data_IF_357050017118
#
_entry.id   IF_357050017118
#
_cell.length_a   1.000
_cell.length_b   1.000
_cell.length_c   1.000
_cell.angle_alpha   90.00
_cell.angle_beta   90.00
_cell.angle_gamma   90.00
#
_symmetry.space_group_name_H-M   'P 1'
#
loop_
_entity.id
_entity.type
_entity.pdbx_description
1 polymer ?
#
# COMPACT_ATOMS: atom_id res chain seq x y z
N UNK A 1 -16.26 12.38 16.15
CA UNK A 1 -14.83 12.38 16.66
C UNK A 1 -14.53 12.92 18.35
N UNK A 2 -15.01 13.72 18.86
CA UNK A 2 -15.30 14.42 20.57
C UNK A 2 -16.01 13.17 21.47
N UNK A 3 -17.02 12.51 20.86
CA UNK A 3 -18.09 11.68 21.70
C UNK A 3 -17.44 10.18 21.24
N UNK A 4 -16.81 10.09 20.34
CA UNK A 4 -15.65 8.62 20.43
C UNK A 4 -14.42 8.91 21.39
N UNK A 5 -13.88 9.88 21.40
CA UNK A 5 -12.75 9.92 22.37
C UNK A 5 -13.14 10.02 23.93
N UNK A 6 -14.17 10.49 24.35
CA UNK A 6 -15.26 10.41 25.32
C UNK A 6 -15.71 9.30 25.92
N UNK A 7 -16.07 8.57 24.89
CA UNK A 7 -16.64 6.81 24.93
C UNK A 7 -15.13 6.51 25.45
N UNK A 8 -14.10 6.53 25.00
CA UNK A 8 -12.83 5.75 25.45
C UNK A 8 -12.50 6.05 26.71
N UNK A 9 -12.54 7.09 26.63
CA UNK A 9 -11.80 7.53 28.26
C UNK A 9 -13.27 7.20 29.23
N UNK A 10 -14.49 7.26 29.12
CA UNK A 10 -15.46 6.32 30.06
C UNK A 10 -15.14 5.01 30.17
N UNK A 11 -14.79 4.43 29.12
CA UNK A 11 -14.29 2.56 29.14
C UNK A 11 -13.40 2.62 29.78
N UNK A 12 -12.37 3.52 29.95
CA UNK A 12 -10.94 3.62 31.00
C UNK A 12 -11.26 3.50 32.12
N UNK A 13 -12.18 4.72 32.59
CA UNK A 13 -12.34 5.10 34.11
C UNK A 13 -13.34 3.68 34.68
N UNK A 14 -14.83 3.03 33.83
CA UNK A 14 -15.56 2.24 34.13
C UNK A 14 -15.07 0.97 34.47
N UNK A 15 -13.93 0.64 33.76
CA UNK A 15 -13.28 -0.82 33.51
C UNK A 15 -12.16 -1.23 34.75
N UNK A 16 -12.08 -0.28 35.61
CA UNK A 16 -11.27 -0.31 36.48
C UNK A 16 -10.02 -0.50 36.27
N UNK A 17 -9.20 -0.33 35.28
CA UNK A 17 -7.86 0.28 34.95
C UNK A 17 -6.98 1.41 35.24
N UNK A 18 -7.49 2.38 35.49
CA UNK A 18 -6.59 3.70 35.77
C UNK A 18 -7.26 4.70 36.18
N UNK A 19 -6.70 5.62 37.06
CA UNK A 19 -7.33 6.83 37.81
C UNK A 19 -7.30 8.30 36.60
N UNK A 20 -8.22 8.89 36.73
CA UNK A 20 -8.59 10.36 35.32
C UNK A 20 -7.13 10.61 35.93
N UNK A 21 -6.34 10.90 36.71
CA UNK A 21 -5.55 11.92 37.08
C UNK A 21 -3.93 11.37 36.47
N UNK A 22 -4.23 10.18 36.04
CA UNK A 22 -2.90 9.49 35.68
C UNK A 22 -3.03 9.84 34.12
N UNK A 23 -4.44 9.56 33.22
CA UNK A 23 -4.87 9.44 31.66
C UNK A 23 -4.45 11.31 31.56
N UNK A 24 -5.38 11.92 32.72
CA UNK A 24 -4.86 13.77 32.41
C UNK A 24 -3.34 13.95 31.79
N UNK A 25 -2.62 13.17 32.90
CA UNK A 25 -1.50 13.91 33.20
C UNK A 25 -0.48 13.18 31.81
N UNK A 26 -0.44 12.22 31.39
CA UNK A 26 0.03 11.54 30.23
C UNK A 26 -0.65 12.23 28.65
N UNK A 27 -1.96 13.19 28.71
CA UNK A 27 -2.51 13.83 27.86
C UNK A 27 -1.94 15.21 28.08
N UNK A 28 -0.88 15.83 28.78
CA UNK A 28 -0.43 16.78 28.83
C UNK A 28 0.65 17.13 27.66
N UNK A 29 1.26 16.37 27.09
CA UNK A 29 2.27 15.51 26.12
C UNK A 29 1.78 16.79 24.52
N UNK A 30 0.68 17.40 24.63
CA UNK A 30 0.20 18.90 23.69
C UNK A 30 -0.61 20.06 24.34
N UNK A 31 -0.19 21.05 24.09
CA UNK A 31 -1.06 22.01 24.40
C UNK A 31 -2.75 21.63 24.42
N UNK A 32 -3.61 20.37 22.98
CA UNK A 32 -4.34 20.46 23.41
C UNK A 32 -4.84 19.19 24.18
N UNK A 33 -4.41 18.56 24.60
CA UNK A 33 -4.47 17.18 25.14
C UNK A 33 -4.28 18.02 26.29
N UNK A 34 -3.91 19.04 27.14
CA UNK A 34 -3.56 19.40 28.22
C UNK A 34 -4.83 20.35 28.79
N UNK A 35 -5.39 20.74 27.74
CA UNK A 35 -6.72 21.46 27.55
C UNK A 35 -7.55 20.50 28.03
N UNK A 36 -7.68 19.08 27.07
CA UNK A 36 -9.28 18.24 27.03
C UNK A 36 -8.84 17.36 28.37
N UNK A 37 -7.68 16.90 29.47
CA UNK A 37 -7.08 16.61 30.47
C UNK A 37 -7.68 17.29 31.44
N UNK A 38 -7.68 18.55 31.43
CA UNK A 38 -7.77 19.36 32.44
C UNK A 38 -9.80 19.54 32.37
N UNK A 39 -10.31 19.77 31.31
CA UNK A 39 -11.50 20.17 30.80
C UNK A 39 -12.23 18.59 31.10
N UNK A 40 -11.48 17.56 31.62
CA UNK A 40 -12.25 15.62 31.56
C UNK A 40 -12.01 15.56 32.83
N UNK A 41 -11.12 16.37 34.01
CA UNK A 41 -11.11 16.21 35.68
C UNK A 41 -11.75 16.85 36.12
N UNK A 42 -12.21 18.23 34.96
CA UNK A 42 -13.42 19.15 35.93
C UNK A 42 -14.66 18.38 35.89
N UNK A 43 -14.88 17.82 34.93
CA UNK A 43 -16.45 17.45 34.12
C UNK A 43 -16.55 15.52 34.26
N UNK A 44 -15.33 14.94 35.41
CA UNK A 44 -15.46 13.34 35.53
C UNK A 44 -16.81 12.76 35.65
N UNK A 45 -17.63 13.53 36.56
CA UNK A 45 -18.97 12.97 37.14
C UNK A 45 -19.84 12.96 36.40
N UNK A 46 -19.68 13.68 35.48
CA UNK A 46 -20.81 14.18 34.21
C UNK A 46 -20.53 13.20 33.34
N UNK A 47 -19.29 13.08 33.12
CA UNK A 47 -18.79 11.59 31.91
C UNK A 47 -19.32 10.31 32.43
N UNK A 48 -19.02 10.32 33.39
CA UNK A 48 -19.45 8.35 33.85
C UNK A 48 -20.72 8.25 33.78
N UNK A 49 -22.00 9.34 34.24
CA UNK A 49 -22.89 9.57 34.34
C UNK A 49 -23.87 9.74 33.04
N UNK A 50 -23.03 10.22 31.82
CA UNK A 50 -23.72 10.04 30.69
C UNK A 50 -24.49 9.45 30.11
N UNK A 51 -26.24 9.06 29.69
CA UNK A 51 -26.05 7.82 29.00
C UNK A 51 -25.61 6.97 28.02
N UNK A 52 -25.79 7.82 27.32
CA UNK A 52 -25.05 7.81 25.96
C UNK A 52 -23.73 7.04 26.03
N UNK A 53 -22.47 7.46 27.15
CA UNK A 53 -21.33 6.88 26.96
C UNK A 53 -21.45 5.68 28.11
N UNK A 54 -22.59 4.85 28.85
CA UNK A 54 -22.87 3.56 29.36
C UNK A 54 -23.19 2.66 28.29
N UNK A 55 -22.28 1.76 28.19
CA UNK A 55 -22.79 0.98 26.94
C UNK A 55 -23.67 -0.21 27.34
N UNK A 56 -24.40 -0.35 26.49
CA UNK A 56 -25.99 -1.03 26.14
C UNK A 56 -25.59 -2.76 26.77
N UNK A 57 -25.84 -3.00 27.65
CA UNK A 57 -25.75 -4.38 27.87
C UNK A 57 -26.81 -5.51 27.37
N UNK A 58 -26.31 -6.55 27.56
CA UNK A 58 -26.96 -7.78 26.27
C UNK A 58 -28.35 -7.43 27.35
N UNK A 59 -29.28 -7.79 26.18
CA UNK A 59 -30.69 -7.75 27.03
C UNK A 59 -31.17 -10.18 27.45
N UNK A 60 -31.92 -9.34 28.75
CA UNK A 60 -32.42 -10.27 29.58
C UNK A 60 -33.98 -11.48 28.43
N UNK A 61 -32.87 -12.73 29.08
CA UNK A 61 -33.93 -13.64 29.05
C UNK A 61 -34.30 -13.90 29.94
N UNK A 62 -35.60 -14.63 30.25
CA UNK A 62 -35.82 -15.00 32.01
C UNK A 62 -36.37 -16.41 32.16
N UNK A 63 -36.68 -16.96 33.22
CA UNK A 63 -37.50 -18.18 33.78
C UNK A 63 -36.06 -19.57 33.49
N UNK A 64 -36.19 -19.75 34.65
CA UNK A 64 -36.50 -21.06 35.24
C UNK A 64 -36.10 -22.61 35.05
N UNK A 65 -35.11 -23.04 36.02
CA UNK A 65 -34.70 -24.31 36.34
C UNK A 65 -34.51 -25.47 35.57
N UNK A 66 -33.49 -26.31 35.08
CA UNK A 66 -33.61 -28.02 35.17
C UNK A 66 -32.06 -27.88 35.03
N UNK A 67 -31.67 -29.90 35.13
CA UNK A 67 -30.66 -29.97 35.75
C UNK A 67 -28.95 -29.95 34.83
N UNK A 68 -28.24 -30.39 35.00
CA UNK A 68 -26.47 -30.07 34.70
C UNK A 68 -26.84 -30.95 33.39
N UNK A 69 -25.82 -30.32 32.71
CA UNK A 69 -25.90 -31.02 31.26
C UNK A 69 -24.49 -32.21 31.50
N UNK A 70 -24.31 -33.28 30.67
CA UNK A 70 -23.23 -33.79 30.47
C UNK A 70 -21.80 -33.51 29.95
N UNK A 71 -20.86 -34.06 30.07
CA UNK A 71 -19.69 -32.93 30.25
C UNK A 71 -19.27 -33.06 28.31
N UNK A 72 -19.12 -31.78 28.00
CA UNK A 72 -18.88 -31.70 26.74
C UNK A 72 -16.99 -32.83 26.34
N UNK A 73 -17.50 -33.13 25.17
CA UNK A 73 -16.54 -34.00 24.21
C UNK A 73 -15.30 -32.91 24.38
N UNK A 74 -14.40 -34.05 24.82
CA UNK A 74 -12.58 -33.03 24.72
C UNK A 74 -11.96 -32.33 23.68
N UNK A 75 -12.02 -30.98 23.84
CA UNK A 75 -11.70 -29.82 22.80
C UNK A 75 -10.44 -29.71 23.61
N UNK A 76 -9.76 -30.65 22.81
CA UNK A 76 -7.74 -30.14 22.89
C UNK A 76 -7.54 -28.66 23.10
N UNK A 77 -7.57 -28.24 24.29
CA UNK A 77 -7.53 -26.74 24.64
C UNK A 77 -5.87 -26.84 24.67
N UNK A 78 -5.44 -26.57 23.53
CA UNK A 78 -3.87 -26.44 23.13
C UNK A 78 -3.67 -26.47 21.61
N UNK A 79 -4.19 -25.93 20.87
CA UNK A 79 -3.87 -25.11 19.41
C UNK A 79 -3.96 -24.20 19.81
N UNK A 80 -2.99 -22.87 19.35
CA UNK A 80 -3.01 -21.20 19.90
C UNK A 80 -3.33 -20.65 18.42
N UNK A 81 -4.09 -20.25 18.60
CA UNK A 81 -4.80 -18.88 17.35
C UNK A 81 -4.00 -18.98 16.36
N UNK A 82 -4.46 -18.98 15.47
CA UNK A 82 -2.59 -18.85 13.87
C UNK A 82 -2.83 -17.20 14.35
N UNK A 83 -1.51 -17.06 14.50
CA UNK A 83 -1.12 -15.41 14.83
C UNK A 83 -1.32 -14.95 13.30
N UNK A 84 -2.36 -13.77 13.20
CA UNK A 84 -3.19 -13.65 11.69
C UNK A 84 -1.80 -12.59 11.79
N UNK A 85 -0.64 -13.09 10.46
CA UNK A 85 0.23 -12.58 10.10
C UNK A 85 0.64 -10.73 10.56
N UNK A 86 1.16 -10.00 11.10
CA UNK A 86 0.82 -8.99 11.20
C UNK A 86 1.05 -8.11 10.02
N UNK A 87 -0.13 -7.72 9.41
CA UNK A 87 0.32 -7.11 8.37
C UNK A 87 -0.75 -7.04 6.99
N UNK A 88 -0.80 -6.70 6.02
CA UNK A 88 -1.48 -6.94 4.78
C UNK A 88 -1.19 -8.28 4.13
N UNK A 89 -2.58 -9.09 4.31
CA UNK A 89 -2.26 -10.29 3.20
C UNK A 89 -2.04 -10.21 1.97
N UNK A 90 -1.15 -11.05 1.21
CA UNK A 90 -1.39 -11.21 -0.36
C UNK A 90 -1.98 -10.96 -0.72
N UNK A 91 -2.55 -9.98 -1.66
CA UNK A 91 -3.72 -9.52 -2.33
C UNK A 91 -3.29 -10.11 -4.05
N UNK A 92 -4.03 -10.91 -4.79
CA UNK A 92 -4.09 -11.15 -5.78
C UNK A 92 -4.97 -10.15 -6.55
N UNK A 93 -4.11 -9.30 -7.45
CA UNK A 93 -4.83 -8.08 -8.47
C UNK A 93 -5.63 -9.40 -9.49
N UNK A 94 -6.89 -8.96 -9.90
CA UNK A 94 -7.14 -9.67 -11.38
C UNK A 94 -6.32 -9.45 -12.73
N UNK A 95 -5.80 -10.65 -13.35
CA UNK A 95 -4.79 -10.91 -14.22
C UNK A 95 -4.87 -9.80 -15.49
N UNK A 96 -3.75 -9.51 -15.84
CA UNK A 96 -3.19 -8.68 -17.02
C UNK A 96 -3.29 -9.36 -18.64
N UNK A 97 -4.19 -8.74 -19.21
CA UNK A 97 -4.30 -9.45 -20.60
C UNK A 97 -3.44 -9.18 -21.37
N UNK A 98 -2.66 -10.11 -22.68
CA UNK A 98 -2.17 -9.54 -23.70
C UNK A 98 -2.89 -8.87 -24.60
N UNK A 99 -2.79 -8.47 -25.55
CA UNK A 99 -3.21 -8.39 -27.14
C UNK A 99 -2.47 -9.35 -27.74
N UNK A 100 -3.67 -9.97 -29.04
CA UNK A 100 -2.63 -10.97 -29.73
C UNK A 100 -1.82 -10.26 -30.65
N UNK A 101 -1.92 -8.77 -31.01
CA UNK A 101 -0.92 -7.80 -31.47
C UNK A 101 0.52 -8.00 -31.17
N UNK A 102 0.62 -8.61 -29.16
CA UNK A 102 1.82 -8.57 -28.79
C UNK A 102 2.53 -9.93 -28.26
N UNK A 103 1.96 -10.81 -28.50
CA UNK A 103 2.29 -11.90 -28.51
C UNK A 103 3.81 -12.53 -28.65
N UNK A 104 4.35 -11.82 -29.65
CA UNK A 104 5.82 -12.02 -30.00
C UNK A 104 6.59 -11.02 -28.54
N UNK A 105 5.93 -10.76 -27.94
CA UNK A 105 6.59 -9.64 -26.77
C UNK A 105 6.26 -9.81 -25.11
N UNK A 106 5.29 -11.27 -25.19
CA UNK A 106 5.36 -12.18 -24.15
C UNK A 106 6.23 -11.44 -22.63
N UNK A 107 7.27 -12.00 -22.93
CA UNK A 107 8.57 -11.97 -22.24
C UNK A 107 8.86 -10.50 -21.36
N UNK A 108 8.29 -9.15 -22.68
CA UNK A 108 8.60 -7.75 -22.36
C UNK A 108 7.44 -7.76 -21.53
N UNK A 109 6.03 -8.07 -21.24
CA UNK A 109 5.17 -7.84 -21.14
C UNK A 109 5.29 -7.91 -19.60
N UNK A 110 5.25 -9.54 -19.30
CA UNK A 110 6.19 -10.29 -18.32
C UNK A 110 6.92 -9.60 -16.86
N UNK A 111 7.53 -8.70 -17.95
CA UNK A 111 8.96 -8.10 -16.99
C UNK A 111 8.69 -6.56 -16.48
N UNK A 112 7.56 -5.75 -17.34
CA UNK A 112 7.17 -4.71 -17.37
C UNK A 112 6.07 -4.68 -15.79
N UNK A 113 5.20 -5.90 -16.24
CA UNK A 113 4.30 -6.35 -15.08
C UNK A 113 5.03 -6.33 -13.53
N UNK A 114 6.13 -7.44 -13.68
CA UNK A 114 6.99 -8.11 -12.39
C UNK A 114 7.95 -6.15 -11.84
N UNK A 115 8.10 -5.51 -12.84
CA UNK A 115 8.57 -3.78 -12.33
C UNK A 115 7.65 -3.32 -11.86
N UNK A 116 5.83 -3.43 -12.15
CA UNK A 116 4.84 -2.62 -11.53
C UNK A 116 4.40 -3.69 -10.24
N UNK A 117 4.85 -4.26 -10.07
CA UNK A 117 4.50 -5.68 -8.81
C UNK A 117 5.24 -5.16 -7.81
N UNK A 118 6.70 -5.41 -8.21
CA UNK A 118 8.10 -4.84 -7.66
C UNK A 118 7.87 -3.42 -6.77
N UNK A 119 7.27 -1.99 -7.76
CA UNK A 119 7.15 -0.84 -7.33
C UNK A 119 5.83 -0.80 -6.50
N UNK A 120 4.69 -1.85 -5.98
CA UNK A 120 3.49 -1.76 -5.35
C UNK A 120 4.24 -2.08 -4.04
N UNK A 121 4.98 -3.76 -3.92
CA UNK A 121 5.81 -3.97 -2.86
C UNK A 121 6.38 -2.88 -2.09
N UNK A 122 7.48 -1.89 -2.94
CA UNK A 122 8.23 -1.39 -2.41
C UNK A 122 7.32 0.14 -1.34
N UNK A 123 6.22 0.03 -1.74
CA UNK A 123 5.44 1.06 -0.68
C UNK A 123 4.85 0.54 0.24
N UNK A 124 4.73 1.48 1.60
CA UNK A 124 3.65 1.45 2.39
C UNK A 124 2.36 1.13 2.09
N UNK A 125 1.77 0.34 3.08
CA UNK A 125 -0.07 0.88 2.63
C UNK A 125 -0.28 2.39 2.50
N UNK A 126 0.56 3.52 3.41
CA UNK A 126 -0.14 4.17 3.84
C UNK A 126 0.60 5.56 2.49
N UNK A 127 1.81 4.79 2.19
CA UNK A 127 2.46 5.55 0.63
C UNK A 127 1.20 5.30 -0.48
N UNK A 128 1.08 3.94 -0.56
CA UNK A 128 -0.12 3.65 -1.55
C UNK A 128 -1.28 4.00 -1.59
N UNK A 129 -2.22 4.44 -0.29
CA UNK A 129 -3.09 4.86 -0.15
C UNK A 129 -3.17 6.49 -0.35
N UNK A 130 -2.25 7.13 -0.06
CA UNK A 130 -1.92 8.58 -0.62
C UNK A 130 -1.54 8.82 -2.06
N UNK A 131 -1.15 8.15 -2.56
CA UNK A 131 -0.91 8.30 -3.62
C UNK A 131 -2.12 7.73 -4.91
N UNK A 132 -2.74 6.94 -4.35
CA UNK A 132 -4.11 6.81 -4.72
C UNK A 132 -5.26 7.73 -4.74
N UNK A 133 -4.96 8.30 -3.48
CA UNK A 133 -5.55 9.35 -3.26
C UNK A 133 -5.55 10.81 -4.36
N UNK A 134 -4.32 11.05 -4.09
CA UNK A 134 -3.61 11.98 -5.19
C UNK A 134 -3.74 11.84 -6.57
N UNK A 135 -4.07 10.26 -7.28
CA UNK A 135 -4.54 10.54 -8.47
C UNK A 135 -5.46 10.44 -8.65
N UNK A 136 -6.65 10.16 -7.64
CA UNK A 136 -7.92 10.71 -8.10
C UNK A 136 -8.44 11.72 -7.99
N UNK A 137 -7.86 12.58 -6.86
CA UNK A 137 -7.91 14.35 -6.88
C UNK A 137 -6.81 15.18 -7.73
N UNK A 138 -6.52 14.36 -9.57
CA UNK A 138 -5.77 14.67 -9.97
C UNK A 138 -4.21 15.60 -9.68
N UNK A 139 -4.10 15.46 -8.31
CA UNK A 139 -2.73 15.69 -7.66
C UNK A 139 -1.30 15.41 -8.34
N UNK A 140 -1.66 13.71 -8.22
CA UNK A 140 -0.40 13.20 -8.96
C UNK A 140 -0.04 13.63 -10.41
N UNK A 141 0.55 14.57 -10.42
CA UNK A 141 0.55 14.94 -12.16
C UNK A 141 1.64 14.36 -12.81
N UNK A 142 1.86 14.06 -13.93
CA UNK A 142 3.33 13.74 -14.72
C UNK A 142 3.89 15.15 -14.84
N UNK A 143 5.00 15.08 -15.00
CA UNK A 143 5.87 15.89 -15.50
C UNK A 143 7.05 15.39 -16.69
N UNK A 144 6.72 16.05 -17.83
CA UNK A 144 7.38 15.25 -18.93
C UNK A 144 8.95 15.62 -18.60
N UNK A 145 9.13 16.63 -18.04
CA UNK A 145 10.70 16.99 -17.66
C UNK A 145 11.13 15.59 -16.96
N UNK A 146 10.40 14.91 -15.98
CA UNK A 146 10.90 13.92 -14.99
C UNK A 146 11.02 12.81 -16.26
N UNK A 147 10.26 12.26 -17.22
CA UNK A 147 10.55 11.72 -18.32
C UNK A 147 11.56 11.56 -19.16
N UNK A 148 11.56 12.90 -19.43
CA UNK A 148 12.91 13.65 -20.70
C UNK A 148 13.60 13.04 -19.69
N UNK A 149 14.52 13.78 -18.60
CA UNK A 149 15.49 13.56 -17.81
C UNK A 149 15.95 12.14 -17.62
N UNK A 150 14.84 11.95 -17.13
CA UNK A 150 15.40 10.16 -17.23
C UNK A 150 15.95 8.61 -18.59
N UNK A 151 14.66 9.62 -19.69
CA UNK A 151 15.38 8.58 -21.29
C UNK A 151 16.70 9.03 -21.53
N UNK A 152 17.28 10.89 -21.19
CA UNK A 152 18.53 11.09 -21.45
C UNK A 152 19.27 10.39 -21.08
N UNK A 153 18.90 10.08 -19.27
CA UNK A 153 20.10 9.57 -18.58
C UNK A 153 20.37 8.30 -18.34
N UNK A 154 19.47 7.21 -18.49
CA UNK A 154 18.92 5.78 -18.99
C UNK A 154 19.27 5.40 -20.41
N UNK A 155 18.92 5.90 -21.37
CA UNK A 155 19.73 6.10 -22.48
C UNK A 155 21.55 6.04 -22.74
N UNK A 156 21.54 7.19 -21.84
CA UNK A 156 23.16 7.26 -21.92
C UNK A 156 24.03 6.05 -21.34
N UNK A 157 23.63 5.71 -19.97
CA UNK A 157 24.24 4.77 -19.64
C UNK A 157 23.79 2.95 -20.42
N UNK A 158 22.70 3.16 -20.95
CA UNK A 158 22.73 2.47 -22.14
C UNK A 158 23.32 2.48 -23.23
N UNK A 159 24.22 3.52 -23.44
CA UNK A 159 25.54 3.53 -24.89
C UNK A 159 26.82 3.64 -24.44
N UNK A 160 27.23 3.68 -22.40
CA UNK A 160 28.41 3.61 -22.14
C UNK A 160 28.22 1.53 -21.75
N UNK A 161 27.33 1.11 -21.89
CA UNK A 161 27.04 -0.13 -21.25
C UNK A 161 27.98 -1.28 -22.69
N UNK A 162 26.69 -0.40 -24.01
CA UNK A 162 27.12 -1.10 -25.40
C UNK A 162 28.31 -0.91 -25.56
N UNK A 163 28.94 0.14 -25.76
CA UNK A 163 30.42 0.41 -25.83
C UNK A 163 31.13 -0.22 -25.23
N UNK A 164 31.47 -0.63 -23.66
CA UNK A 164 31.78 -1.73 -23.30
C UNK A 164 31.78 -3.20 -23.38
N UNK A 165 30.82 -3.08 -23.97
CA UNK A 165 30.16 -4.93 -24.74
C UNK A 165 31.04 -4.80 -25.20
N UNK A 166 30.85 -3.68 -26.48
CA UNK A 166 31.46 -3.92 -28.24
C UNK A 166 33.55 -3.73 -28.14
N UNK A 167 33.60 -3.41 -27.25
CA UNK A 167 35.19 -3.35 -26.88
C UNK A 167 35.67 -4.34 -26.16
N UNK A 168 34.88 -4.81 -25.21
CA UNK A 168 34.88 -6.54 -25.05
C UNK A 168 34.83 -7.70 -25.96
N UNK A 169 34.60 -7.50 -26.87
CA UNK A 169 34.07 -8.12 -28.29
C UNK A 169 35.02 -7.91 -29.20
N UNK A 170 36.17 -7.28 -29.31
CA UNK A 170 37.19 -6.70 -29.78
C UNK A 170 36.65 -5.61 -31.15
N UNK A 171 36.26 -5.11 -30.86
CA UNK A 171 35.55 -4.18 -32.27
C UNK A 171 36.48 -3.05 -30.71
N UNK A 172 37.45 -2.13 -32.61
CA UNK A 172 37.92 -1.53 -32.16
C UNK A 172 37.00 0.32 -31.43
N UNK A 173 37.94 0.64 -30.59
CA UNK A 173 36.68 1.94 -29.72
C UNK A 173 36.32 2.86 -30.96
N UNK A 174 36.61 3.33 -31.55
CA UNK A 174 36.03 4.26 -32.51
C UNK A 174 34.98 3.69 -33.53
N UNK A 175 35.32 2.98 -33.56
CA UNK A 175 33.82 1.76 -34.93
C UNK A 175 32.82 2.01 -33.26
N UNK A 176 33.13 1.10 -32.15
CA UNK A 176 32.41 0.18 -31.12
C UNK A 176 31.45 1.88 -30.19
N UNK A 177 32.43 3.23 -30.33
CA UNK A 177 31.51 4.28 -30.15
C UNK A 177 30.27 4.68 -31.39
N UNK A 178 30.85 4.46 -32.26
CA UNK A 178 29.86 4.68 -33.51
C UNK A 178 28.29 3.51 -33.64
N UNK A 179 28.79 2.17 -33.33
CA UNK A 179 27.82 1.25 -32.96
C UNK A 179 27.13 1.63 -31.74
N UNK A 180 27.50 1.86 -30.81
CA UNK A 180 26.55 1.87 -29.59
C UNK A 180 25.88 2.77 -29.53
N UNK A 181 26.09 4.14 -30.02
CA UNK A 181 25.45 5.07 -30.16
C UNK A 181 24.11 5.48 -31.27
N UNK A 182 24.17 4.38 -32.18
CA UNK A 182 23.57 4.20 -33.34
C UNK A 182 22.40 3.24 -32.90
N UNK A 183 23.15 1.63 -32.06
CA UNK A 183 21.97 0.63 -31.04
C UNK A 183 20.88 1.64 -30.10
N UNK A 184 21.55 2.44 -29.42
CA UNK A 184 20.91 3.11 -28.64
C UNK A 184 20.07 4.33 -29.01
N UNK A 185 19.94 4.78 -30.36
CA UNK A 185 19.29 5.74 -30.53
C UNK A 185 18.11 4.91 -31.14
N UNK A 186 18.50 3.58 -32.03
CA UNK A 186 17.30 2.48 -32.38
C UNK A 186 16.61 2.03 -31.31
N UNK A 187 16.90 1.62 -30.04
CA UNK A 187 16.78 0.70 -28.83
C UNK A 187 15.91 2.03 -28.37
N UNK A 188 16.36 3.44 -27.86
CA UNK A 188 15.28 4.54 -27.47
C UNK A 188 14.02 4.97 -28.31
N UNK A 189 14.61 4.97 -29.45
CA UNK A 189 13.42 4.65 -30.56
C UNK A 189 12.08 3.26 -30.45
N UNK A 190 12.47 3.01 -29.51
CA UNK A 190 10.83 2.09 -29.08
C UNK A 190 11.10 2.11 -27.81
N UNK A 191 11.57 2.74 -26.27
CA UNK A 191 11.55 2.43 -25.33
C UNK A 191 10.41 3.61 -25.23
N UNK A 192 9.91 3.46 -23.95
CA UNK A 192 9.22 4.61 -23.03
C UNK A 192 10.37 4.60 -21.49
N UNK A 193 9.91 5.75 -20.69
CA UNK A 193 10.17 5.96 -19.42
C UNK A 193 9.39 5.20 -18.28
N UNK A 194 9.46 3.96 -17.39
CA UNK A 194 8.11 3.89 -16.67
C UNK A 194 8.25 4.10 -15.29
N UNK A 195 7.38 4.44 -15.31
CA UNK A 195 6.65 4.42 -13.65
C UNK A 195 6.68 3.06 -12.93
N UNK A 196 7.12 2.79 -12.13
CA UNK A 196 7.01 1.61 -11.03
C UNK A 196 6.98 1.47 -9.62
N UNK A 197 5.95 1.43 -9.38
CA UNK A 197 4.43 1.15 -10.04
C UNK A 197 3.94 2.50 -10.38
N UNK A 198 2.92 2.64 -11.44
CA UNK A 198 2.14 3.77 -12.07
C UNK A 198 1.28 4.70 -11.20
N UNK A 199 1.23 5.54 -11.66
CA UNK A 199 0.68 6.60 -11.03
C UNK A 199 -0.82 5.84 -10.69
N UNK A 200 -1.07 5.53 -11.86
CA UNK A 200 -2.70 5.14 -11.13
C UNK A 200 -2.29 3.80 -9.95
N UNK A 201 -1.44 3.18 -9.99
CA UNK A 201 -1.69 2.05 -8.71
C UNK A 201 -0.57 2.84 -7.64
N UNK A 202 -0.83 4.15 -7.50
CA UNK A 202 -0.30 4.87 -6.23
C UNK A 202 1.60 4.91 -6.12
N UNK A 203 1.83 5.06 -7.16
CA UNK A 203 3.23 5.08 -7.66
C UNK A 203 3.42 6.79 -7.32
N UNK A 204 4.55 7.29 -7.03
CA UNK A 204 5.39 8.71 -7.65
C UNK A 204 6.01 9.07 -8.88
N UNK A 205 6.06 10.32 -9.09
CA UNK A 205 6.57 10.55 -10.67
C UNK A 205 7.80 10.53 -10.48
N UNK A 206 8.54 9.54 -10.65
CA UNK A 206 10.18 9.16 -9.92
C UNK A 206 10.13 7.67 -11.64
N UNK A 207 11.19 7.89 -12.53
CA UNK A 207 11.40 6.79 -13.40
C UNK A 207 12.86 6.52 -13.27
N UNK A 208 13.12 4.70 -13.21
CA UNK A 208 14.66 4.38 -13.18
C UNK A 208 13.98 2.77 -13.59
N UNK A 209 13.23 2.77 -14.59
CA UNK A 209 13.62 2.04 -15.72
C UNK A 209 13.19 2.56 -17.27
N UNK A 210 13.46 2.01 -18.20
CA UNK A 210 12.71 2.14 -19.61
C UNK A 210 12.51 0.59 -19.96
N UNK A 211 11.18 0.36 -20.93
CA UNK A 211 10.55 -0.20 -21.38
C UNK A 211 9.60 0.00 -22.80
N UNK A 212 9.41 -1.44 -23.62
CA UNK A 212 8.31 -1.07 -25.13
C UNK A 212 7.70 -0.15 -24.49
N UNK A 213 7.16 0.81 -25.30
CA UNK A 213 6.31 1.99 -24.91
C UNK A 213 4.86 1.33 -25.64
N UNK A 214 5.04 -0.02 -26.32
CA UNK A 214 3.72 -0.14 -26.94
C UNK A 214 3.04 -1.06 -25.55
N UNK A 215 4.11 -1.90 -25.06
CA UNK A 215 3.65 -2.94 -23.47
C UNK A 215 3.08 -1.93 -22.56
N UNK A 216 4.05 -1.23 -22.55
CA UNK A 216 3.64 -0.27 -21.61
C UNK A 216 2.20 0.62 -21.71
N UNK A 217 1.77 1.10 -22.96
CA UNK A 217 0.63 1.76 -22.90
C UNK A 217 -0.60 0.78 -23.40
N UNK A 218 -0.37 -0.87 -23.48
CA UNK A 218 -0.93 -2.27 -23.08
C UNK A 218 -1.53 -2.57 -21.51
N UNK A 219 -0.41 -1.89 -20.50
CA UNK A 219 -0.85 -2.43 -19.05
C UNK A 219 -1.55 -1.12 -18.64
N UNK A 220 -1.10 0.02 -18.69
CA UNK A 220 -2.06 1.59 -17.91
C UNK A 220 -3.40 1.29 -18.05
N UNK A 221 -3.97 0.98 -19.01
CA UNK A 221 -5.67 1.11 -19.09
C UNK A 221 -6.12 0.07 -18.14
N UNK A 222 -5.58 -1.24 -18.61
CA UNK A 222 -6.00 -2.34 -17.70
C UNK A 222 -6.29 -2.18 -15.97
N UNK A 223 -5.22 -1.05 -15.14
CA UNK A 223 -5.37 -0.91 -14.18
C UNK A 223 -6.83 0.06 -13.73
N UNK A 224 -8.01 0.55 -14.23
CA UNK A 224 -9.10 0.91 -14.18
C UNK A 224 -9.68 -0.21 -13.59
N UNK A 225 -9.92 -1.22 -14.39
CA UNK A 225 -10.77 -2.54 -13.16
C UNK A 225 -10.16 -2.94 -12.80
N UNK A 226 -8.98 -3.03 -12.31
CA UNK A 226 -8.58 -4.08 -11.34
C UNK A 226 -7.77 -3.26 -10.13
N UNK A 227 -7.61 -2.31 -9.56
CA UNK A 227 -6.98 -1.62 -8.70
C UNK A 227 -7.97 -0.87 -7.58
N UNK A 228 -9.39 -1.20 -8.07
CA UNK A 228 -10.18 -1.55 -6.70
C UNK A 228 -10.24 -2.59 -6.05
N UNK A 229 -9.82 -3.18 -6.32
CA UNK A 229 -9.78 -4.49 -5.41
C UNK A 229 -8.80 -4.65 -4.68
N UNK A 230 -7.30 -3.79 -4.71
CA UNK A 230 -6.51 -3.86 -3.89
C UNK A 230 -6.30 -2.65 -3.32
N UNK A 231 -7.12 -1.44 -3.94
CA UNK A 231 -7.72 -0.27 -2.74
C UNK A 231 -8.29 -0.82 -1.17
N UNK A 232 -9.30 -2.19 -1.83
CA UNK A 232 -10.03 -2.05 -0.53
C UNK A 232 -9.19 -3.09 0.37
N UNK A 233 -8.38 -4.04 -0.14
CA UNK A 233 -7.62 -4.91 0.74
C UNK A 233 -6.82 -3.84 1.52
N UNK A 234 -5.97 -3.13 0.90
CA UNK A 234 -4.74 -2.35 1.41
C UNK A 234 -5.70 -1.12 2.74
N UNK A 235 -7.03 -0.59 2.17
CA UNK A 235 -7.95 0.12 3.70
C UNK A 235 -8.26 -0.85 4.53
N UNK A 236 -8.34 -2.08 4.21
CA UNK A 236 -8.47 -2.88 5.83
C UNK A 236 -7.28 -3.03 6.58
N UNK A 237 -6.38 -2.62 6.28
CA UNK A 237 -5.04 -2.44 7.02
C UNK A 237 -5.51 -1.54 8.30
N UNK A 238 -5.06 -1.98 9.69
CA UNK A 238 -5.37 -0.51 10.36
C UNK A 238 -4.64 0.65 10.44
N UNK A 239 -4.83 1.42 10.62
CA UNK A 239 -4.29 3.13 10.18
C UNK A 239 -2.88 3.04 11.66
N UNK A 240 -3.22 2.08 12.67
CA UNK A 240 -2.08 2.40 13.02
C UNK A 240 -0.47 1.85 12.86
N UNK A 241 -0.73 1.21 11.85
CA UNK A 241 0.22 0.29 11.00
C UNK A 241 0.69 0.44 9.63
N UNK A 242 -0.55 1.37 8.82
CA UNK A 242 -0.29 1.64 7.48
C UNK A 242 1.08 1.94 7.35
N UNK A 243 1.46 2.67 7.99
CA UNK A 243 3.12 3.43 7.50
C UNK A 243 4.32 2.61 7.56
N UNK A 244 4.34 1.20 8.07
CA UNK A 244 5.19 0.36 8.45
C UNK A 244 4.63 -0.87 7.82
N UNK A 245 3.52 -1.33 7.21
CA UNK A 245 3.29 -2.40 6.23
C UNK A 245 3.28 -2.14 4.87
N UNK A 246 3.95 -2.88 4.09
CA UNK A 246 4.03 -2.93 2.54
C UNK A 246 3.08 -3.36 2.69
N UNK A 247 2.64 -2.84 1.27
CA UNK A 247 2.09 -3.24 -0.10
C UNK A 247 2.17 -4.44 0.05
N UNK A 248 1.48 -5.70 -0.20
CA UNK A 248 1.65 -6.92 -0.10
C UNK A 248 0.66 -7.37 -1.62
N UNK A 249 1.16 -6.93 -2.63
CA UNK A 249 0.02 -7.31 -4.12
C UNK A 249 1.30 -8.17 -5.23
N UNK A 250 0.08 -9.34 -5.59
CA UNK A 250 0.47 -10.11 -6.70
C UNK A 250 0.05 -9.91 -8.09
N UNK A 251 1.10 -9.60 -9.12
CA UNK A 251 0.00 -9.31 -10.07
C UNK A 251 0.40 -10.56 -11.11
N UNK A 252 -0.38 -10.93 -12.02
CA UNK A 252 0.23 -12.15 -13.27
C UNK A 252 -0.38 -11.74 -14.31
N UNK A 253 -0.13 -12.55 -15.45
CA UNK A 253 -0.69 -12.46 -16.60
C UNK A 253 -2.15 -13.56 -16.62
N UNK A 254 -2.74 -12.81 -17.17
CA UNK A 254 -4.38 -14.18 -17.67
C UNK A 254 -3.66 -15.12 -18.52
N UNK A 255 -4.10 -16.42 -18.41
CA UNK A 255 -4.02 -17.72 -18.83
C UNK A 255 -4.82 -17.74 -20.21
#
# INVERSE_FOLDING_TARGET
MVVLLLGAIVAYLTRGRGNASVLANEMQASKKGAKLGQWMLQHEDALTRHPDLQNAGPRKSALDKQEPPPPPPNRRADEPDPKRPSGMPEHKVPCFNVSDKHLDRIPEFDRQLAGQEKGLKNLTVEEYLKGREAFKNGEALRDPVVAANARKLLGGRMEDQLLDKLISENISPEQALIMAKKITEQKMATLAALHNPDLVAGGRDVITDLGDRRINASIGPQWQSRIGSLDKAASQVPAAIQNITKINAKLERCK
#
